data_IF_254860042769
#
_entry.id   IF_254860042769
#
_cell.length_a   1.000
_cell.length_b   1.000
_cell.length_c   1.000
_cell.angle_alpha   90.00
_cell.angle_beta   90.00
_cell.angle_gamma   90.00
#
_symmetry.space_group_name_H-M   'P 1'
#
loop_
_entity.id
_entity.type
_entity.pdbx_description
1 polymer ?
#
# COMPACT_ATOMS: atom_id res chain seq x y z
N UNK A 1 5.63 -31.30 9.82
CA UNK A 1 4.61 -30.85 9.74
C UNK A 1 4.83 -30.06 8.52
N UNK A 2 3.65 -30.33 7.17
CA UNK A 2 3.40 -29.61 6.06
C UNK A 2 2.73 -28.27 6.16
N UNK A 3 2.98 -27.53 6.42
CA UNK A 3 1.97 -26.12 6.28
C UNK A 3 1.07 -25.32 4.92
N UNK A 4 0.18 -25.67 5.40
CA UNK A 4 -0.09 -25.49 4.12
C UNK A 4 -0.79 -23.90 3.89
N UNK A 5 0.09 -22.96 3.25
CA UNK A 5 -0.02 -21.46 2.40
C UNK A 5 -0.78 -21.69 1.76
N UNK A 6 -1.92 -22.37 0.80
CA UNK A 6 -2.34 -22.43 -0.25
C UNK A 6 -3.31 -21.53 -0.55
N UNK A 7 -3.44 -20.17 -1.27
CA UNK A 7 -4.18 -19.37 -1.75
C UNK A 7 -4.41 -19.35 -3.17
N UNK A 8 -5.56 -19.06 -3.46
CA UNK A 8 -6.07 -19.30 -4.99
C UNK A 8 -5.03 -18.33 -5.95
N UNK A 9 -5.20 -17.16 -5.17
CA UNK A 9 -4.60 -15.83 -5.99
C UNK A 9 -3.79 -14.95 -5.12
N UNK A 10 -3.00 -14.72 -5.24
CA UNK A 10 -2.06 -13.52 -4.13
C UNK A 10 -2.91 -11.88 -4.82
N UNK A 11 -2.97 -11.74 -5.72
CA UNK A 11 -3.63 -10.35 -6.20
C UNK A 11 -5.10 -10.47 -6.43
N UNK A 12 -5.36 -9.29 -5.79
CA UNK A 12 -6.75 -9.40 -6.39
C UNK A 12 -6.67 -8.19 -7.52
N UNK A 13 -7.63 -8.26 -8.41
CA UNK A 13 -7.89 -7.90 -9.64
C UNK A 13 -9.20 -6.94 -9.58
N UNK A 14 -8.80 -5.80 -10.41
CA UNK A 14 -9.85 -4.78 -10.81
C UNK A 14 -9.80 -4.72 -11.80
N UNK A 15 -10.70 -4.40 -13.11
CA UNK A 15 -10.26 -3.69 -14.66
C UNK A 15 -11.23 -2.91 -14.69
N UNK A 16 -10.83 -1.47 -15.47
CA UNK A 16 -11.67 -0.48 -15.78
C UNK A 16 -11.45 -0.56 -17.30
N UNK A 17 -12.07 1.13 -17.84
CA UNK A 17 -11.66 1.52 -19.13
C UNK A 17 -10.40 1.37 -19.23
N UNK A 18 -9.18 2.01 -18.41
CA UNK A 18 -7.79 2.53 -19.10
C UNK A 18 -6.97 1.50 -18.63
N UNK A 19 -7.16 0.95 -17.55
CA UNK A 19 -6.42 0.05 -16.73
C UNK A 19 -6.38 -1.43 -15.82
N UNK A 20 -5.97 -2.55 -16.18
CA UNK A 20 -5.84 -3.33 -15.09
C UNK A 20 -5.07 -2.80 -14.00
N UNK A 21 -5.49 -3.69 -12.69
CA UNK A 21 -5.22 -3.16 -11.39
C UNK A 21 -4.75 -4.88 -10.64
N UNK A 22 -3.39 -4.91 -10.14
CA UNK A 22 -3.26 -6.24 -9.56
C UNK A 22 -2.91 -5.67 -7.87
N UNK A 23 -3.77 -5.95 -6.89
CA UNK A 23 -3.46 -5.04 -5.53
C UNK A 23 -3.41 -6.75 -4.69
N UNK A 24 -1.69 -6.66 -4.21
CA UNK A 24 -1.59 -7.39 -3.19
C UNK A 24 -2.02 -6.84 -1.84
N UNK A 25 -2.87 -8.08 -1.33
CA UNK A 25 -3.21 -7.60 0.63
C UNK A 25 -2.62 -8.51 1.62
N UNK A 26 -1.57 -8.11 2.38
CA UNK A 26 -1.37 -9.03 3.35
C UNK A 26 -2.17 -8.74 4.91
N UNK A 27 -2.06 -9.49 5.75
CA UNK A 27 -2.42 -9.22 7.02
C UNK A 27 -0.25 -8.63 7.75
N UNK A 28 -1.35 -7.78 8.87
CA UNK A 28 -0.48 -7.16 9.24
C UNK A 28 -0.14 -7.59 10.76
N UNK A 29 1.14 -7.40 11.38
CA UNK A 29 1.15 -8.42 12.43
C UNK A 29 0.02 -8.52 13.38
N UNK A 30 -0.53 -7.97 14.02
CA UNK A 30 -1.05 -7.84 14.52
C UNK A 30 -2.56 -8.65 14.73
N UNK A 31 -2.86 -8.77 13.29
CA UNK A 31 -3.58 -9.77 12.54
C UNK A 31 -3.26 -11.32 12.44
N UNK A 32 -1.97 -11.45 11.79
CA UNK A 32 -1.18 -12.85 11.91
C UNK A 32 -1.19 -13.67 13.49
N UNK A 33 -1.24 -12.68 14.68
CA UNK A 33 -1.46 -13.50 15.54
C UNK A 33 -2.54 -14.18 16.15
N UNK A 34 -3.39 -13.71 15.24
CA UNK A 34 -5.15 -14.14 15.45
C UNK A 34 -4.84 -16.02 14.29
N UNK A 35 -3.60 -15.73 13.78
CA UNK A 35 -3.92 -17.17 12.34
C UNK A 35 -4.81 -18.57 13.36
N UNK A 36 -4.46 -18.74 14.56
CA UNK A 36 -5.33 -19.98 14.69
C UNK A 36 -6.58 -20.48 15.34
N UNK A 37 -6.82 -18.66 15.27
CA UNK A 37 -8.42 -18.20 15.58
C UNK A 37 -9.12 -18.19 14.15
N UNK A 38 -8.31 -17.89 12.96
CA UNK A 38 -8.50 -18.42 11.60
C UNK A 38 -8.67 -19.62 11.25
N UNK A 39 -8.29 -20.46 11.87
CA UNK A 39 -8.01 -22.53 11.83
C UNK A 39 -6.77 -22.15 10.51
N UNK A 40 -5.97 -21.50 10.83
CA UNK A 40 -4.46 -21.30 10.06
C UNK A 40 -3.47 -21.70 11.27
N UNK A 41 -2.33 -22.88 11.28
CA UNK A 41 -1.34 -23.13 11.74
C UNK A 41 -0.16 -22.38 11.28
N UNK A 42 0.94 -22.30 11.94
CA UNK A 42 2.24 -21.78 11.62
C UNK A 42 3.82 -22.71 12.39
N UNK A 43 4.50 -22.40 11.76
CA UNK A 43 5.64 -22.90 11.98
C UNK A 43 6.23 -21.92 13.35
N UNK A 44 6.12 -22.54 14.50
CA UNK A 44 6.56 -21.65 15.39
C UNK A 44 8.04 -21.81 15.60
N UNK A 45 8.39 -22.17 14.60
CA UNK A 45 10.62 -22.47 15.22
C UNK A 45 10.36 -21.73 14.09
N UNK A 46 10.19 -21.36 12.72
CA UNK A 46 10.71 -20.86 12.00
C UNK A 46 10.38 -18.97 12.15
N UNK A 47 8.89 -19.23 12.49
CA UNK A 47 8.48 -17.74 12.74
C UNK A 47 8.25 -17.15 14.37
N UNK A 48 9.02 -16.06 14.57
CA UNK A 48 8.57 -15.21 15.55
C UNK A 48 7.65 -14.43 15.15
N UNK A 49 5.98 -14.30 15.33
CA UNK A 49 5.20 -13.49 15.18
C UNK A 49 5.19 -11.92 15.73
N UNK A 50 6.13 -12.02 16.89
CA UNK A 50 5.93 -10.75 17.89
C UNK A 50 7.75 -9.87 17.08
N UNK A 51 8.38 -10.49 16.28
CA UNK A 51 9.12 -9.82 15.50
C UNK A 51 8.72 -9.65 13.94
N UNK A 52 7.60 -9.91 13.44
CA UNK A 52 6.95 -10.11 12.34
C UNK A 52 6.34 -8.47 12.50
N UNK A 53 6.59 -7.17 11.87
CA UNK A 53 6.24 -6.68 11.32
C UNK A 53 6.66 -5.81 10.16
N UNK A 54 4.90 -5.74 9.50
CA UNK A 54 4.92 -5.10 7.60
C UNK A 54 4.85 -4.32 7.26
N UNK A 55 4.44 -3.11 8.69
CA UNK A 55 4.41 -1.65 8.77
C UNK A 55 5.01 -0.79 9.67
N UNK A 56 6.34 -0.75 9.36
CA UNK A 56 7.68 -0.79 10.59
C UNK A 56 7.13 0.43 11.21
N UNK A 57 6.95 1.85 10.10
CA UNK A 57 6.60 2.90 10.63
C UNK A 57 5.36 3.21 10.84
N UNK A 58 4.40 2.60 10.81
CA UNK A 58 3.15 2.88 10.99
C UNK A 58 2.71 3.76 12.55
N UNK A 59 1.91 4.75 12.10
CA UNK A 59 1.51 5.64 13.25
C UNK A 59 -0.02 5.29 13.86
N UNK A 60 0.02 5.34 15.20
CA UNK A 60 -1.44 5.23 16.34
C UNK A 60 -2.36 5.48 14.89
N UNK A 61 -3.09 6.71 14.18
CA UNK A 61 -3.47 6.77 13.52
C UNK A 61 -3.55 6.03 12.13
N UNK A 62 -2.90 5.43 11.81
CA UNK A 62 -2.56 4.60 10.21
C UNK A 62 -3.14 3.03 11.11
N UNK A 63 -2.80 2.70 12.23
CA UNK A 63 -2.99 1.41 12.54
C UNK A 63 -4.72 1.79 13.03
N UNK A 64 -5.55 2.69 13.14
CA UNK A 64 -6.57 2.70 13.99
C UNK A 64 -7.01 2.63 12.85
N UNK A 65 -6.78 3.80 11.53
CA UNK A 65 -7.58 4.05 10.60
C UNK A 65 -7.51 2.79 9.16
N UNK A 66 -6.52 2.08 9.35
CA UNK A 66 -5.85 0.42 8.47
C UNK A 66 -7.15 -0.11 8.02
N UNK A 67 -7.19 0.21 6.19
CA UNK A 67 -8.35 -0.35 5.84
C UNK A 67 -8.48 -2.04 5.53
N UNK A 68 -7.41 -2.61 6.20
CA UNK A 68 -7.88 -4.26 6.56
C UNK A 68 -8.87 -4.09 7.93
N UNK A 69 -9.24 -3.38 8.73
CA UNK A 69 -9.82 -3.46 9.70
C UNK A 69 -11.60 -2.66 9.07
N UNK A 70 -11.67 -1.78 8.24
CA UNK A 70 -12.87 -1.21 7.93
C UNK A 70 -13.64 -1.96 6.87
N UNK A 71 -15.04 -1.88 6.96
CA UNK A 71 -15.98 -1.99 5.93
C UNK A 71 -16.63 -3.51 6.79
N UNK A 72 -16.80 -4.98 5.62
CA UNK A 72 -17.79 -6.08 6.07
C UNK A 72 -16.64 -6.65 6.81
N UNK A 73 -15.79 -6.29 7.69
CA UNK A 73 -14.67 -7.57 7.91
C UNK A 73 -14.63 -7.08 9.82
N UNK A 74 -15.27 -6.66 10.00
CA UNK A 74 -15.31 -6.10 11.43
C UNK A 74 -16.33 -7.25 12.16
N UNK A 75 -17.40 -7.55 11.79
CA UNK A 75 -18.27 -8.49 12.30
C UNK A 75 -18.42 -9.89 12.03
N UNK A 76 -17.69 -10.00 11.31
CA UNK A 76 -17.63 -11.58 10.68
C UNK A 76 -17.00 -12.70 11.42
N UNK A 77 -17.38 -14.13 11.81
CA UNK A 77 -16.97 -15.34 12.99
C UNK A 77 -15.84 -15.24 11.86
N UNK A 78 -14.31 -15.41 12.92
CA UNK A 78 -13.18 -15.50 12.36
C UNK A 78 -13.14 -16.97 11.45
N UNK A 79 -13.58 -17.99 11.66
CA UNK A 79 -13.90 -18.98 10.60
C UNK A 79 -14.29 -18.68 9.07
N UNK A 80 -15.30 -18.18 9.32
CA UNK A 80 -16.49 -17.64 8.10
C UNK A 80 -15.85 -16.74 7.11
N UNK A 81 -14.54 -16.14 7.61
CA UNK A 81 -14.20 -14.61 7.12
C UNK A 81 -12.93 -14.92 6.33
N UNK A 82 -12.98 -15.56 5.01
CA UNK A 82 -12.17 -16.31 3.82
C UNK A 82 -10.98 -14.54 3.61
N UNK A 83 -11.78 -13.80 3.28
CA UNK A 83 -10.72 -12.61 3.29
C UNK A 83 -10.08 -12.45 4.44
N UNK A 84 -9.91 -12.26 5.22
CA UNK A 84 -8.88 -12.59 6.42
C UNK A 84 -7.85 -13.62 6.32
N UNK A 85 -8.34 -14.94 6.09
CA UNK A 85 -7.59 -16.00 6.03
C UNK A 85 -6.96 -16.40 4.68
N UNK A 86 -7.13 -15.63 3.71
CA UNK A 86 -6.71 -15.36 2.39
C UNK A 86 -5.48 -14.40 2.39
N UNK A 87 -5.36 -13.40 3.34
CA UNK A 87 -4.16 -12.89 3.55
C UNK A 87 -3.33 -12.98 4.84
N UNK A 88 -3.90 -13.89 6.06
CA UNK A 88 -2.63 -14.39 6.85
C UNK A 88 -2.10 -15.25 6.16
N UNK A 89 -2.61 -16.41 4.88
CA UNK A 89 -2.13 -17.26 4.63
C UNK A 89 -0.95 -16.65 3.06
N UNK A 90 -1.57 -15.79 2.45
CA UNK A 90 -0.37 -14.93 1.57
C UNK A 90 0.43 -14.29 2.62
N UNK A 91 0.00 -13.65 3.84
CA UNK A 91 1.38 -13.26 4.66
C UNK A 91 2.43 -14.26 4.98
N UNK A 92 1.84 -15.66 5.64
CA UNK A 92 2.50 -16.84 6.08
C UNK A 92 3.26 -17.06 4.46
N UNK A 93 2.75 -17.48 3.39
CA UNK A 93 3.67 -17.86 2.22
C UNK A 93 4.39 -17.14 1.58
N UNK A 94 4.86 -15.33 2.20
CA UNK A 94 5.54 -14.60 1.75
C UNK A 94 6.76 -14.55 2.78
N UNK A 95 6.08 -14.91 4.14
CA UNK A 95 7.49 -15.01 5.18
C UNK A 95 8.28 -16.73 5.27
N UNK A 96 7.74 -17.38 4.71
CA UNK A 96 7.61 -18.72 5.46
C UNK A 96 8.07 -19.92 4.00
N UNK A 97 7.51 -19.20 2.94
CA UNK A 97 7.51 -20.08 1.40
C UNK A 97 7.88 -19.05 0.92
N UNK A 98 8.93 -18.04 0.63
CA UNK A 98 9.18 -17.18 -0.15
C UNK A 98 9.15 -17.59 -1.57
N UNK A 99 9.59 -18.66 -2.24
CA UNK A 99 9.76 -18.93 -3.65
C UNK A 99 8.69 -19.50 -4.32
N UNK A 100 7.57 -19.83 -3.47
CA UNK A 100 6.38 -20.75 -3.91
C UNK A 100 5.60 -19.49 -3.88
N UNK A 101 6.01 -18.15 -3.15
CA UNK A 101 5.33 -16.92 -3.12
C UNK A 101 5.61 -16.17 -4.51
N UNK A 102 6.54 -15.80 -4.68
CA UNK A 102 7.46 -15.23 -6.23
C UNK A 102 7.30 -16.23 -6.93
N UNK A 103 6.70 -17.36 -7.06
CA UNK A 103 6.40 -18.12 -8.20
C UNK A 103 4.91 -17.89 -8.76
N UNK A 104 4.32 -18.15 -7.64
CA UNK A 104 2.88 -17.62 -8.21
C UNK A 104 2.86 -15.90 -8.30
N UNK A 105 3.40 -15.20 -7.58
CA UNK A 105 2.75 -13.68 -8.01
C UNK A 105 3.89 -13.44 -9.59
N UNK A 106 4.48 -14.13 -9.91
CA UNK A 106 5.09 -13.79 -11.58
C UNK A 106 3.71 -14.37 -12.08
N UNK A 107 3.37 -16.01 -12.05
CA UNK A 107 2.67 -16.21 -12.96
C UNK A 107 1.22 -15.60 -12.83
N UNK A 108 0.50 -14.39 -11.41
CA UNK A 108 -0.24 -13.91 -11.83
C UNK A 108 -0.39 -12.55 -13.07
N UNK A 109 1.18 -12.01 -12.46
CA UNK A 109 1.11 -10.81 -13.26
C UNK A 109 1.55 -10.82 -14.41
N UNK A 110 1.93 -12.02 -14.71
CA UNK A 110 2.32 -12.42 -16.44
C UNK A 110 0.63 -13.12 -17.35
N UNK A 111 -0.27 -13.25 -16.19
CA UNK A 111 -1.79 -13.38 -16.84
C UNK A 111 -2.47 -11.76 -16.69
N UNK A 112 -2.02 -10.74 -16.12
CA UNK A 112 -2.67 -9.97 -16.51
C UNK A 112 -2.12 -9.13 -16.70
N UNK A 113 -0.61 -9.46 -16.94
CA UNK A 113 -0.02 -8.84 -18.59
C UNK A 113 -0.59 -9.07 -19.92
N UNK A 114 -0.67 -10.86 -19.86
CA UNK A 114 -1.46 -10.97 -21.25
C UNK A 114 -3.04 -10.62 -21.26
N UNK A 115 -3.81 -10.18 -20.40
CA UNK A 115 -4.58 -9.63 -20.26
C UNK A 115 -4.78 -8.10 -20.53
N UNK A 116 -3.86 -7.39 -20.66
CA UNK A 116 -4.00 -5.84 -20.68
C UNK A 116 -3.36 -5.40 -22.02
N UNK A 117 -2.39 -6.35 -22.27
CA UNK A 117 -2.24 -6.41 -23.50
C UNK A 117 -3.03 -6.91 -24.95
N UNK A 118 -3.96 -7.76 -24.38
CA UNK A 118 -5.32 -8.18 -25.43
C UNK A 118 -6.13 -7.28 -25.19
N UNK A 119 -6.51 -6.16 -24.14
CA UNK A 119 -7.73 -4.88 -24.02
C UNK A 119 -6.89 -3.81 -24.36
N UNK A 120 -5.82 -3.86 -24.38
CA UNK A 120 -5.00 -2.23 -25.25
C UNK A 120 -5.35 -1.97 -23.84
N UNK A 121 -5.27 -2.31 -22.56
CA UNK A 121 -4.94 -1.59 -21.23
C UNK A 121 -3.62 -1.39 -20.98
N UNK A 122 -4.06 -0.39 -19.52
CA UNK A 122 -2.52 0.02 -18.53
C UNK A 122 -2.73 -1.19 -18.14
N UNK A 123 -1.65 -2.01 -17.16
CA UNK A 123 -1.42 -3.11 -16.00
C UNK A 123 0.04 -2.11 -14.79
N UNK A 124 -1.30 -1.91 -13.76
CA UNK A 124 -0.73 -1.46 -12.91
C UNK A 124 -0.72 -2.39 -11.43
N UNK A 125 0.68 -2.49 -10.63
CA UNK A 125 0.48 -3.31 -9.74
C UNK A 125 0.93 -2.95 -8.31
N UNK A 126 -0.06 -2.81 -7.48
CA UNK A 126 0.36 -2.08 -5.74
C UNK A 126 0.58 -3.14 -4.97
N UNK A 127 1.62 -3.37 -4.69
CA UNK A 127 2.06 -4.26 -3.74
C UNK A 127 1.81 -4.20 -2.24
N UNK A 128 2.04 -2.78 -1.70
CA UNK A 128 1.98 -2.06 -0.77
C UNK A 128 0.29 -1.48 -0.07
N UNK A 129 -0.53 -2.73 -0.19
CA UNK A 129 -2.39 -1.64 0.25
C UNK A 129 -1.88 -2.20 1.47
N UNK A 130 -1.51 -3.18 1.60
CA UNK A 130 -2.62 -3.41 3.93
C UNK A 130 -0.58 -3.50 4.33
N UNK A 131 0.11 -3.39 3.60
CA UNK A 131 1.71 -3.69 4.22
C UNK A 131 2.60 -2.49 3.62
N UNK A 132 3.79 -1.98 4.25
CA UNK A 132 4.85 -1.29 4.07
C UNK A 132 6.09 -2.10 3.57
N UNK A 133 6.02 -2.63 2.58
CA UNK A 133 7.48 -3.82 2.45
C UNK A 133 8.55 -3.01 1.33
N UNK A 134 9.47 -3.02 1.60
CA UNK A 134 10.78 -3.07 0.96
C UNK A 134 10.68 -3.56 -0.57
N UNK A 135 10.18 -3.62 -1.07
CA UNK A 135 10.29 -4.80 -2.52
C UNK A 135 11.19 -4.43 -3.39
N UNK A 136 11.57 -3.49 -3.25
CA UNK A 136 13.16 -3.05 -4.30
C UNK A 136 14.08 -3.27 -3.28
N UNK A 137 13.60 -4.22 -2.35
CA UNK A 137 14.73 -5.13 -1.74
C UNK A 137 14.45 -6.44 -1.44
N UNK A 138 13.57 -6.82 -1.91
CA UNK A 138 12.64 -8.27 -1.60
C UNK A 138 13.69 -9.25 -2.57
N UNK A 139 14.77 -9.30 -3.04
CA UNK A 139 15.46 -10.53 -3.75
C UNK A 139 14.54 -11.61 -3.87
N UNK A 140 14.65 -12.97 -5.07
CA UNK A 140 14.13 -13.86 -5.20
C UNK A 140 15.29 -14.22 -6.42
N UNK A 141 14.88 -15.78 -6.16
CA UNK A 141 15.47 -16.44 -7.70
C UNK A 141 14.08 -17.75 -8.46
N UNK A 142 14.46 -17.16 -10.05
CA UNK A 142 13.08 -17.73 -10.76
C UNK A 142 14.11 -18.43 -12.40
N UNK A 143 13.87 -19.88 -11.96
CA UNK A 143 14.64 -19.85 -13.45
C UNK A 143 16.09 -20.31 -13.35
N UNK A 144 16.68 -20.31 -12.33
CA UNK A 144 17.77 -20.34 -11.88
C UNK A 144 18.63 -18.93 -12.15
N UNK A 145 17.70 -17.72 -12.12
CA UNK A 145 18.55 -16.41 -12.10
C UNK A 145 17.79 -15.90 -10.93
N UNK A 146 18.81 -15.26 -10.48
CA UNK A 146 18.67 -14.32 -9.37
C UNK A 146 18.77 -12.42 -9.59
N UNK A 147 16.93 -12.23 -9.10
CA UNK A 147 16.60 -11.30 -9.26
C UNK A 147 16.70 -10.61 -8.06
N UNK A 148 16.62 -9.15 -8.05
CA UNK A 148 17.10 -8.39 -7.04
C UNK A 148 15.98 -8.01 -6.59
N UNK A 149 14.44 -7.77 -7.39
CA UNK A 149 13.06 -7.85 -6.78
C UNK A 149 12.30 -7.95 -8.73
N UNK A 150 11.41 -7.83 -7.78
CA UNK A 150 10.09 -8.35 -9.11
C UNK A 150 10.14 -7.22 -9.54
N UNK A 151 10.24 -6.02 -9.90
CA UNK A 151 10.08 -5.06 -10.78
C UNK A 151 11.49 -5.08 -12.32
N UNK A 152 12.58 -5.60 -11.44
CA UNK A 152 13.62 -6.47 -12.64
C UNK A 152 12.87 -7.06 -13.40
N UNK A 153 12.33 -8.04 -13.30
CA UNK A 153 11.85 -9.43 -13.72
C UNK A 153 10.55 -8.77 -14.77
N UNK A 154 9.88 -7.59 -14.17
CA UNK A 154 8.99 -6.99 -15.24
C UNK A 154 9.09 -5.76 -15.44
N UNK A 155 10.23 -5.45 -16.05
CA UNK A 155 10.49 -3.97 -15.93
C UNK A 155 9.81 -3.25 -17.53
N UNK A 156 8.45 -3.67 -18.11
CA UNK A 156 7.76 -3.77 -18.98
C UNK A 156 6.14 -3.37 -18.15
N UNK A 157 6.39 -3.67 -16.64
CA UNK A 157 4.85 -3.11 -15.87
C UNK A 157 5.27 -2.08 -14.71
N UNK A 158 3.89 -1.14 -14.36
CA UNK A 158 4.44 -0.45 -13.63
C UNK A 158 3.79 -0.72 -12.59
N UNK A 159 4.68 -0.60 -11.33
CA UNK A 159 4.25 -0.91 -9.90
C UNK A 159 4.55 0.65 -9.37
N UNK A 160 3.49 0.56 -8.72
CA UNK A 160 3.05 1.98 -7.61
C UNK A 160 2.26 1.63 -5.56
N UNK A 161 3.58 2.25 -4.96
CA UNK A 161 2.99 1.78 -3.89
C UNK A 161 3.30 3.42 -2.69
N UNK A 162 2.50 2.96 -1.60
CA UNK A 162 2.60 4.45 -0.40
C UNK A 162 3.41 3.21 0.47
N UNK A 163 4.45 4.15 0.99
CA UNK A 163 4.71 4.21 2.09
C UNK A 163 4.96 5.27 3.07
N UNK A 164 5.60 4.79 3.93
CA UNK A 164 6.31 5.82 5.25
C UNK A 164 7.14 6.04 5.70
N UNK A 165 8.09 5.05 4.59
CA UNK A 165 9.59 5.36 4.98
C UNK A 165 9.97 6.61 4.30
N UNK A 166 10.96 7.49 5.46
CA UNK A 166 11.73 8.23 4.18
C UNK A 166 12.76 7.56 3.03
N UNK A 167 12.14 8.30 1.88
CA UNK A 167 12.33 7.97 0.39
C UNK A 167 13.76 8.64 0.34
N UNK A 168 13.61 9.75 0.47
CA UNK A 168 14.94 11.03 0.25
C UNK A 168 15.86 10.17 1.08
N UNK A 169 15.50 9.57 1.85
CA UNK A 169 17.15 9.34 3.32
C UNK A 169 17.27 7.35 2.11
N UNK A 170 16.20 6.73 2.63
CA UNK A 170 16.39 5.50 2.74
C UNK A 170 15.97 4.88 1.53
N UNK A 171 15.55 5.02 0.23
CA UNK A 171 14.75 4.88 -1.02
C UNK A 171 15.34 5.23 -2.10
N UNK A 172 16.36 6.49 -2.15
CA UNK A 172 16.76 6.79 -3.07
C UNK A 172 16.94 6.19 -4.40
N UNK A 173 17.11 4.62 -4.82
CA UNK A 173 17.52 4.08 -6.01
C UNK A 173 16.54 2.94 -6.05
N UNK A 174 14.96 3.61 -6.27
CA UNK A 174 14.02 2.82 -7.01
C UNK A 174 14.42 2.30 -8.28
N UNK A 175 13.82 0.91 -8.89
CA UNK A 175 13.60 1.00 -10.40
C UNK A 175 12.78 1.39 -10.74
N UNK A 176 13.01 2.19 -12.36
CA UNK A 176 12.20 3.25 -13.12
C UNK A 176 10.85 3.24 -13.20
N UNK A 177 10.21 1.73 -13.18
CA UNK A 177 8.93 1.06 -13.59
C UNK A 177 8.02 1.12 -11.53
N UNK A 178 8.97 1.89 -11.21
CA UNK A 178 8.28 1.81 -9.72
C UNK A 178 8.10 3.26 -8.92
N UNK A 179 7.22 3.58 -8.82
CA UNK A 179 6.64 4.74 -7.96
C UNK A 179 6.25 4.67 -6.71
N UNK A 180 7.12 5.40 -5.99
CA UNK A 180 7.26 5.83 -4.38
C UNK A 180 5.95 6.83 -4.44
N UNK A 181 5.15 6.83 -3.61
CA UNK A 181 3.84 8.04 -3.02
C UNK A 181 4.23 8.02 -1.15
N UNK A 182 4.68 8.83 -0.83
CA UNK A 182 4.68 9.08 0.49
C UNK A 182 3.90 9.35 1.57
N UNK A 183 3.45 8.05 2.23
CA UNK A 183 2.06 8.49 2.61
C UNK A 183 2.41 9.31 4.06
N UNK A 184 1.43 10.44 4.42
CA UNK A 184 1.76 11.31 5.83
C UNK A 184 0.95 10.77 6.69
N UNK A 185 2.01 10.76 7.80
CA UNK A 185 1.95 9.84 8.74
C UNK A 185 1.53 10.41 9.81
N UNK A 186 1.09 11.60 10.01
CA UNK A 186 0.30 12.60 11.67
C UNK A 186 1.37 12.51 12.27
N UNK A 187 0.54 12.46 13.79
CA UNK A 187 1.01 12.54 15.07
C UNK A 187 1.46 10.86 15.68
N UNK A 188 2.39 10.76 16.26
CA UNK A 188 2.70 9.33 16.87
C UNK A 188 3.33 9.80 18.13
N UNK A 189 2.38 9.38 19.54
CA UNK A 189 2.84 9.35 20.36
C UNK A 189 2.84 10.92 20.64
N UNK A 190 1.71 11.66 20.51
CA UNK A 190 1.37 13.19 20.29
C UNK A 190 2.66 13.98 19.77
N UNK A 191 3.81 13.67 19.14
CA UNK A 191 4.71 14.60 17.90
C UNK A 191 4.26 14.47 16.61
N UNK A 192 4.59 15.17 16.24
CA UNK A 192 4.44 15.19 14.71
C UNK A 192 5.51 14.76 13.78
N UNK A 193 5.25 13.49 12.81
CA UNK A 193 6.44 12.50 12.44
C UNK A 193 6.86 13.29 11.04
N UNK A 194 6.15 14.15 10.06
CA UNK A 194 5.84 14.40 9.02
C UNK A 194 5.23 16.24 9.10
N UNK A 195 6.21 17.42 9.38
CA UNK A 195 5.80 18.54 9.09
C UNK A 195 5.63 18.67 7.50
N UNK A 196 4.73 20.24 7.45
CA UNK A 196 4.23 20.54 6.21
C UNK A 196 6.03 21.12 5.40
N UNK A 197 6.86 21.30 5.91
CA UNK A 197 8.11 21.81 5.00
C UNK A 197 9.16 20.28 5.24
N UNK A 198 8.59 19.30 5.53
CA UNK A 198 9.38 18.01 4.97
C UNK A 198 8.35 16.82 3.95
N UNK A 199 7.02 17.71 3.98
CA UNK A 199 6.64 17.51 3.03
C UNK A 199 6.35 18.21 1.16
N UNK A 200 6.48 19.14 1.79
CA UNK A 200 6.79 20.14 0.33
C UNK A 200 8.60 19.98 0.39
N UNK A 201 9.38 19.39 1.05
CA UNK A 201 10.67 19.08 0.34
C UNK A 201 10.69 17.68 -0.38
N UNK A 202 9.59 16.72 -0.36
CA UNK A 202 9.31 15.37 -0.81
C UNK A 202 8.89 15.95 -2.63
N UNK A 203 7.94 16.72 -2.25
CA UNK A 203 7.11 17.80 -3.53
C UNK A 203 7.97 18.21 -4.26
N UNK A 204 8.90 18.95 -4.16
CA UNK A 204 10.54 19.79 -4.78
C UNK A 204 11.06 18.49 -5.51
N UNK A 205 10.96 17.74 -4.84
CA UNK A 205 12.48 16.29 -5.38
C UNK A 205 11.42 15.65 -5.80
N UNK A 206 10.83 16.18 -6.66
CA UNK A 206 9.62 15.05 -7.62
C UNK A 206 9.48 13.63 -6.68
N UNK A 207 8.75 13.60 -5.61
CA UNK A 207 8.08 12.23 -4.41
C UNK A 207 6.98 13.16 -4.64
N UNK A 208 5.50 12.24 -5.28
CA UNK A 208 4.64 13.00 -4.42
C UNK A 208 3.93 12.38 -3.44
N UNK A 209 3.34 12.79 -2.44
CA UNK A 209 2.79 12.44 -1.05
C UNK A 209 1.25 12.31 -1.28
N UNK A 210 0.76 11.43 -0.19
CA UNK A 210 -0.50 11.19 -0.10
C UNK A 210 -1.01 11.62 1.21
N UNK A 211 -1.98 12.20 1.34
CA UNK A 211 -2.99 12.37 2.20
C UNK A 211 -4.19 12.01 2.63
N UNK A 212 -4.75 11.51 4.11
CA UNK A 212 -6.07 10.83 4.26
C UNK A 212 -6.72 12.12 4.82
N UNK A 213 -7.72 12.57 3.97
CA UNK A 213 -8.84 13.75 4.69
C UNK A 213 -10.39 12.53 4.34
N UNK A 214 -11.29 13.80 5.27
CA UNK A 214 -12.49 13.17 5.33
C UNK A 214 -13.27 13.40 3.68
N UNK A 215 -14.24 12.98 3.41
CA UNK A 215 -15.12 13.13 1.95
C UNK A 215 -15.37 14.70 1.85
N UNK A 216 -15.68 15.42 3.00
CA UNK A 216 -15.66 17.25 2.72
C UNK A 216 -14.37 17.80 2.60
N UNK A 217 -13.31 17.44 3.12
CA UNK A 217 -12.27 18.10 2.95
C UNK A 217 -11.24 17.73 1.62
N UNK A 218 -11.86 16.22 1.35
CA UNK A 218 -11.39 15.64 0.14
C UNK A 218 -12.14 16.84 -1.03
N UNK A 219 -12.94 16.86 -1.06
CA UNK A 219 -13.43 17.33 -2.30
C UNK A 219 -13.73 19.17 -1.85
N UNK A 220 -13.34 19.87 -1.30
CA UNK A 220 -13.06 21.43 -1.20
C UNK A 220 -11.26 21.16 -1.47
N UNK A 221 -10.53 20.48 -1.16
CA UNK A 221 -9.02 20.24 -1.74
C UNK A 221 -8.98 20.17 -3.02
N UNK A 222 -9.79 19.46 -3.71
CA UNK A 222 -10.11 19.10 -5.37
C UNK A 222 -10.53 20.29 -5.97
N UNK A 223 -11.46 20.66 -5.57
CA UNK A 223 -11.71 22.22 -5.83
C UNK A 223 -10.79 23.14 -6.56
N UNK A 224 -9.66 23.65 -5.42
CA UNK A 224 -8.78 24.16 -5.94
C UNK A 224 -8.01 23.63 -6.63
N UNK A 225 -7.39 22.79 -7.23
CA UNK A 225 -6.43 21.66 -8.26
C UNK A 225 -4.96 22.22 -7.55
N UNK A 226 -5.20 22.61 -6.88
CA UNK A 226 -3.21 22.97 -6.55
C UNK A 226 -3.78 23.49 -4.92
N UNK A 227 -2.57 23.08 -4.29
CA UNK A 227 -2.09 23.65 -2.81
C UNK A 227 -0.57 24.22 -2.69
N UNK A 228 -0.26 25.42 -2.48
CA UNK A 228 0.69 26.20 -2.84
C UNK A 228 1.44 26.24 -3.47
N UNK A 229 0.91 25.91 -4.79
CA UNK A 229 1.51 25.66 -6.30
C UNK A 229 1.77 23.90 -6.69
N UNK A 230 1.66 23.10 -5.51
CA UNK A 230 1.86 21.93 -5.93
C UNK A 230 0.20 21.46 -6.54
N UNK A 231 0.40 20.49 -7.73
CA UNK A 231 -0.97 19.66 -8.08
C UNK A 231 -1.46 18.82 -6.81
N UNK A 232 -2.82 19.07 -7.13
CA UNK A 232 -3.82 17.89 -6.76
C UNK A 232 -4.27 16.95 -7.32
N UNK A 233 -4.36 16.05 -6.75
CA UNK A 233 -5.17 14.82 -7.72
C UNK A 233 -6.50 13.91 -6.88
N UNK A 234 -6.84 13.32 -7.30
CA UNK A 234 -8.03 12.59 -6.59
C UNK A 234 -6.51 10.65 -6.54
N UNK A 235 -6.46 10.92 -5.48
CA UNK A 235 -5.77 8.99 -5.51
C UNK A 235 -6.51 7.92 -5.91
N UNK A 236 -8.02 8.17 -6.28
CA UNK A 236 -8.62 6.77 -6.65
C UNK A 236 -8.50 6.93 -7.90
N UNK A 237 -8.74 8.10 -8.42
CA UNK A 237 -8.08 8.05 -10.13
C UNK A 237 -6.73 7.80 -10.88
N UNK A 238 -5.89 8.17 -9.81
CA UNK A 238 -4.68 7.36 -10.09
C UNK A 238 -4.67 6.07 -9.95
N UNK A 239 -5.23 5.87 -8.72
CA UNK A 239 -5.20 3.77 -8.32
C UNK A 239 -5.70 2.98 -9.69
N UNK A 240 -6.90 3.97 -10.46
CA UNK A 240 -7.41 3.20 -11.76
C UNK A 240 -6.51 3.55 -12.95
N UNK A 241 -5.76 3.90 -12.72
CA UNK A 241 -4.96 4.51 -14.16
C UNK A 241 -5.23 5.57 -14.83
N UNK A 242 -6.67 6.15 -14.25
CA UNK A 242 -7.26 7.35 -15.02
C UNK A 242 -5.87 8.73 -15.38
N UNK A 243 -5.63 8.95 -13.81
CA UNK A 243 -4.26 10.20 -13.56
C UNK A 243 -3.29 9.46 -13.74
N UNK A 244 -2.22 10.21 -14.51
CA UNK A 244 -0.71 9.68 -14.52
C UNK A 244 0.10 10.95 -13.22
N UNK A 245 1.35 10.41 -12.54
CA UNK A 245 1.73 11.69 -12.46
C UNK A 245 3.01 11.58 -13.76
N UNK A 246 2.45 12.79 -14.17
CA UNK A 246 3.14 13.58 -14.77
C UNK A 246 5.05 13.13 -14.74
N UNK A 247 5.82 13.50 -15.68
CA UNK A 247 6.76 13.91 -15.56
C UNK A 247 6.81 15.23 -15.00
N UNK A 248 6.28 16.06 -14.12
CA UNK A 248 6.33 17.26 -13.87
C UNK A 248 7.67 17.52 -12.83
N UNK A 249 8.12 18.89 -13.12
CA UNK A 249 9.70 19.27 -12.36
C UNK A 249 9.05 18.85 -10.65
N UNK A 250 7.81 18.83 -10.51
CA UNK A 250 7.79 18.52 -8.62
C UNK A 250 6.44 17.12 -9.01
N UNK A 251 6.18 17.19 -7.27
CA UNK A 251 5.43 16.14 -7.27
C UNK A 251 3.83 16.28 -6.99
N UNK A 252 3.30 15.62 -6.96
CA UNK A 252 1.97 15.59 -6.63
C UNK A 252 1.35 15.44 -5.63
N UNK A 253 0.31 15.76 -4.88
CA UNK A 253 -0.58 15.42 -3.77
C UNK A 253 -1.75 14.69 -4.33
N UNK A 254 -2.16 13.40 -3.60
CA UNK A 254 -2.61 12.57 -3.85
C UNK A 254 -3.76 12.75 -2.21
N UNK A 255 -5.06 12.61 -2.39
CA UNK A 255 -5.54 12.49 -1.54
C UNK A 255 -6.51 11.56 -1.55
N UNK A 256 -6.32 10.95 -0.51
CA UNK A 256 -7.19 9.67 -0.02
C UNK A 256 -8.88 10.39 0.83
N UNK A 257 -9.80 9.57 -0.09
CA UNK A 257 -11.09 9.39 0.79
C UNK A 257 -10.78 8.49 2.48
N UNK A 258 -10.66 8.99 3.91
CA UNK A 258 -11.17 7.75 4.67
C UNK A 258 -12.42 7.11 4.69
N UNK A 259 -12.22 5.72 4.39
CA UNK A 259 -13.95 5.09 4.27
C UNK A 259 -14.81 5.35 5.49
N UNK A 260 -16.23 5.76 4.95
CA UNK A 260 -16.90 5.76 5.62
C UNK A 260 -17.36 4.87 7.29
N UNK A 261 -17.40 4.96 8.22
CA UNK A 261 -17.28 3.84 9.77
C UNK A 261 -16.01 3.97 9.82
N UNK A 262 -14.60 4.26 9.14
CA UNK A 262 -13.59 4.26 9.57
C UNK A 262 -13.17 4.90 11.10
N UNK A 263 -12.50 4.16 12.02
CA UNK A 263 -12.76 4.42 13.22
C UNK A 263 -11.10 5.90 13.19
N UNK A 264 -11.75 7.39 13.48
CA UNK A 264 -10.72 8.13 13.67
C UNK A 264 -10.07 8.34 14.57
N UNK A 265 -8.35 8.11 14.86
CA UNK A 265 -7.79 8.90 16.36
C UNK A 265 -7.58 9.97 16.22
N UNK A 266 -8.70 10.96 16.44
CA UNK A 266 -8.58 12.30 16.41
C UNK A 266 -7.70 13.41 16.79
N UNK A 267 -6.84 12.60 17.70
CA UNK A 267 -5.06 13.18 18.62
C UNK A 267 -4.14 12.61 17.47
N UNK A 268 -4.14 11.91 16.60
CA UNK A 268 -3.30 11.45 15.42
C UNK A 268 -3.18 12.19 14.67
N UNK A 269 -3.96 13.45 13.91
CA UNK A 269 -4.05 14.11 13.16
C UNK A 269 -3.62 13.48 11.62
N UNK A 270 -3.89 11.66 11.92
CA UNK A 270 -3.46 11.36 10.13
C UNK A 270 -4.55 11.52 8.95
N UNK A 271 -5.43 10.79 9.82
CA UNK A 271 -6.96 11.86 8.91
C UNK A 271 -7.71 13.24 8.95
N UNK A 272 -7.31 14.08 8.11
CA UNK A 272 -7.70 15.46 8.33
C UNK A 272 -9.22 15.59 8.52
N UNK A 273 -9.91 16.53 9.14
CA UNK A 273 -11.16 16.34 9.34
C UNK A 273 -11.91 17.76 9.23
N UNK A 274 -10.97 19.03 9.62
CA UNK A 274 -11.42 20.22 9.43
C UNK A 274 -10.70 21.40 8.63
N UNK A 275 -11.22 21.98 8.68
CA UNK A 275 -10.27 23.12 7.92
C UNK A 275 -8.86 23.68 8.91
N UNK A 276 -9.45 23.75 10.02
CA UNK A 276 -8.45 23.96 11.42
C UNK A 276 -7.09 22.66 11.05
N UNK A 277 -7.56 21.64 10.60
CA UNK A 277 -6.52 20.31 10.45
C UNK A 277 -5.37 20.70 9.30
N UNK A 278 -6.33 21.70 7.80
CA UNK A 278 -5.59 21.90 6.96
C UNK A 278 -4.50 22.93 7.47
N UNK A 279 -4.93 23.96 8.23
CA UNK A 279 -4.09 25.13 8.56
C UNK A 279 -2.95 24.76 9.57
N UNK A 280 -3.03 23.57 10.64
CA UNK A 280 -2.24 23.33 11.15
C UNK A 280 -1.32 22.33 10.57
N UNK A 281 -1.84 21.93 9.95
CA UNK A 281 -0.65 19.95 9.23
C UNK A 281 -0.38 20.26 7.89
N UNK A 282 -0.74 21.55 7.11
CA UNK A 282 -0.25 21.88 5.72
C UNK A 282 0.03 23.45 5.38
N UNK A 283 0.59 24.21 6.62
CA UNK A 283 1.21 25.61 6.14
C UNK A 283 1.80 25.55 7.24
#
# INVERSE_FOLDING_TARGET
MQYNYNTTNLLSKKINDTAIIGTLYLAAQKNIMHAPMYGIDYDKTALNLNKVNLCKNATNGCVTACIYHNGLFQNSHFSKNKIKQARIKRTFKFLLQKEQFFEQLIKEINALKRKAKKHNLKLLIQLNKTSDILWEKESFTYKEVKYKNIMELFEDVEFFDYTKYNILKSRKKTPKNYTLIYSRAGLHKGKLVDSWEELQNYLKNQISIAIVCTNEIKNRLLEQAQHEGFKILDAENFEKGVDTLDNSIQGSILLHEAKKGTNINKNSAFVLETTEDIQNYLY
#
